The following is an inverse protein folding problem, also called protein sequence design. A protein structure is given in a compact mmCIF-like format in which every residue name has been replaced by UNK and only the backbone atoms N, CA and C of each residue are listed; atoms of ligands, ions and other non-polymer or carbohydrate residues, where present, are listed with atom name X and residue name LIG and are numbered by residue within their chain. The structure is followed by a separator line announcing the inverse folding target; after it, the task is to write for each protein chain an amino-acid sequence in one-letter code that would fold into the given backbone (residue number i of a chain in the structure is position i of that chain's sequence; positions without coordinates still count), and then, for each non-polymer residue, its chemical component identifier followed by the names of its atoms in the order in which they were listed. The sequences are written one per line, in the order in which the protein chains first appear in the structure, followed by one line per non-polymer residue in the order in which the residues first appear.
data_IF_268190073853
#
_entry.id   IF_268190073853
#
_cell.length_a   1.000
_cell.length_b   1.000
_cell.length_c   1.000
_cell.angle_alpha   90.00
_cell.angle_beta   90.00
_cell.angle_gamma   90.00
#
_symmetry.space_group_name_H-M   'P 1'
#
loop_
_entity.id
_entity.type
_entity.pdbx_description
1 polymer ?
#
# COMPACT_ATOMS: atom_id res chain seq x y z
N UNK A 1 31.66 7.43 23.64
CA UNK A 1 31.76 6.83 22.19
C UNK A 1 32.90 6.82 21.72
N UNK A 2 33.24 5.61 21.02
CA UNK A 2 35.06 5.63 20.60
C UNK A 2 35.07 6.31 19.17
N UNK A 3 36.26 7.06 18.67
CA UNK A 3 35.70 7.36 17.13
C UNK A 3 35.54 6.26 16.17
N UNK A 4 36.31 5.16 16.26
CA UNK A 4 35.67 4.18 15.23
C UNK A 4 34.21 3.98 15.99
N UNK A 5 33.60 3.96 16.74
CA UNK A 5 32.12 3.12 16.98
C UNK A 5 31.13 4.24 16.32
N UNK A 6 31.44 5.68 16.27
CA UNK A 6 31.39 6.87 15.64
C UNK A 6 31.37 6.34 14.58
N UNK A 7 32.80 6.35 13.64
CA UNK A 7 32.42 6.36 12.13
C UNK A 7 31.54 4.83 11.16
N UNK A 8 31.63 3.33 12.69
CA UNK A 8 31.21 2.19 12.13
C UNK A 8 29.48 2.99 11.95
N UNK A 9 29.21 3.70 13.28
CA UNK A 9 27.83 4.13 12.67
C UNK A 9 27.10 4.85 11.67
N UNK A 10 28.41 5.64 11.53
CA UNK A 10 28.18 6.37 9.93
C UNK A 10 28.53 5.88 9.03
N UNK A 11 29.26 4.62 8.64
CA UNK A 11 29.39 4.00 7.44
C UNK A 11 28.16 3.31 7.36
N UNK A 12 27.06 3.48 6.75
CA UNK A 12 26.09 2.92 6.20
C UNK A 12 26.33 1.13 5.63
N UNK A 13 26.93 0.83 6.50
CA UNK A 13 27.30 -0.74 6.48
C UNK A 13 25.91 -1.64 5.69
N UNK A 14 25.87 -2.08 4.49
CA UNK A 14 24.61 -3.22 4.66
C UNK A 14 24.79 -4.10 5.27
N UNK A 15 24.77 -3.87 6.58
CA UNK A 15 24.16 -5.50 7.75
C UNK A 15 23.77 -6.81 7.01
N UNK A 16 23.75 -7.66 7.29
CA UNK A 16 23.16 -8.56 7.05
C UNK A 16 22.55 -8.93 8.85
N UNK A 17 21.85 -8.35 9.07
CA UNK A 17 20.98 -8.48 10.45
C UNK A 17 20.55 -9.78 10.44
N UNK A 18 19.72 -10.93 9.72
CA UNK A 18 19.27 -12.17 9.55
C UNK A 18 19.85 -13.41 9.98
N UNK A 19 19.45 -14.07 9.24
CA UNK A 19 20.34 -15.72 9.29
C UNK A 19 19.35 -16.66 8.19
N UNK A 20 20.08 -17.67 7.86
CA UNK A 20 20.06 -18.61 6.99
C UNK A 20 18.60 -19.17 7.08
N UNK A 21 17.41 -19.17 6.15
CA UNK A 21 16.12 -19.37 6.34
C UNK A 21 15.51 -21.21 6.79
N UNK A 22 15.21 -21.50 8.03
CA UNK A 22 15.33 -22.69 8.60
C UNK A 22 13.75 -23.24 7.41
N UNK A 23 13.18 -22.78 7.42
CA UNK A 23 12.04 -23.29 7.14
C UNK A 23 11.22 -22.90 5.96
N UNK A 24 10.62 -23.26 4.60
CA UNK A 24 9.97 -22.60 3.42
C UNK A 24 8.80 -23.45 3.41
N UNK A 25 7.23 -22.24 3.03
CA UNK A 25 5.95 -23.04 2.85
C UNK A 25 6.09 -23.73 1.65
N UNK A 26 4.99 -24.99 1.75
CA UNK A 26 4.72 -25.83 0.75
C UNK A 26 3.84 -24.83 -0.41
N UNK A 27 4.10 -25.06 -1.89
CA UNK A 27 3.02 -24.42 -2.99
C UNK A 27 3.70 -22.85 -2.79
N UNK A 28 5.15 -22.10 -1.89
CA UNK A 28 5.08 -21.02 -2.67
C UNK A 28 5.83 -21.00 -3.77
N UNK A 29 5.51 -19.99 -4.93
CA UNK A 29 6.25 -20.11 -5.94
C UNK A 29 8.18 -19.39 -5.93
N UNK A 30 8.54 -19.96 -6.83
CA UNK A 30 10.21 -20.09 -7.04
C UNK A 30 10.59 -18.43 -6.65
N UNK A 31 9.61 -17.40 -7.31
CA UNK A 31 9.81 -15.86 -7.12
C UNK A 31 9.69 -15.60 -5.58
N UNK A 32 8.94 -16.23 -4.56
CA UNK A 32 8.43 -15.71 -3.37
C UNK A 32 9.14 -16.40 -2.37
N UNK A 33 9.64 -17.80 -2.89
CA UNK A 33 10.83 -18.31 -2.07
C UNK A 33 12.08 -17.73 -2.17
N UNK A 34 12.21 -16.65 -3.25
CA UNK A 34 13.50 -16.18 -3.31
C UNK A 34 13.45 -14.58 -2.35
N UNK A 35 12.95 -13.98 -2.59
CA UNK A 35 12.19 -12.97 -1.62
C UNK A 35 11.97 -13.35 -0.11
N UNK A 36 11.57 -14.27 -0.08
CA UNK A 36 11.13 -14.71 1.78
C UNK A 36 12.86 -14.95 2.43
N UNK A 37 13.91 -15.93 1.12
CA UNK A 37 15.53 -16.19 1.63
C UNK A 37 16.20 -15.03 1.30
N UNK A 38 15.93 -13.88 0.82
CA UNK A 38 16.93 -12.63 0.58
C UNK A 38 16.13 -11.89 1.33
N UNK A 39 14.73 -11.84 2.08
CA UNK A 39 14.24 -11.49 3.42
C UNK A 39 14.73 -11.92 4.67
N UNK A 40 14.62 -12.76 4.96
CA UNK A 40 15.03 -13.65 6.36
C UNK A 40 16.69 -13.62 6.44
N UNK A 41 17.50 -13.62 5.55
CA UNK A 41 19.15 -13.26 5.49
C UNK A 41 19.45 -11.53 5.63
N UNK A 42 18.57 -10.84 5.04
CA UNK A 42 18.62 -9.31 5.47
C UNK A 42 18.00 -9.02 6.77
N UNK A 43 17.23 -9.52 7.43
CA UNK A 43 16.68 -9.48 8.75
C UNK A 43 16.18 -8.39 9.11
N UNK A 44 16.41 -7.39 7.64
CA UNK A 44 15.62 -5.54 7.85
C UNK A 44 15.50 -5.54 6.12
N UNK A 45 14.42 -5.43 5.70
CA UNK A 45 14.22 -5.37 4.00
C UNK A 45 13.02 -4.18 3.86
N UNK A 46 12.83 -3.87 3.15
CA UNK A 46 11.62 -3.44 2.09
C UNK A 46 11.10 -4.42 1.19
N UNK A 47 9.75 -5.03 1.59
CA UNK A 47 9.21 -6.02 -0.06
C UNK A 47 8.54 -5.12 -0.43
N UNK A 48 9.08 -4.64 -1.34
CA UNK A 48 8.25 -3.44 -2.81
C UNK A 48 7.25 -4.68 -3.65
N UNK A 49 6.60 -5.35 -3.56
CA UNK A 49 5.92 -6.14 -4.36
C UNK A 49 4.36 -5.69 -4.90
N UNK A 50 3.98 -6.06 -5.95
CA UNK A 50 2.80 -5.67 -6.25
C UNK A 50 1.51 -6.03 -5.76
N UNK A 51 -0.01 -5.80 -5.95
CA UNK A 51 -0.66 -6.48 -5.49
C UNK A 51 -1.09 -7.74 -5.61
N UNK A 52 -1.21 -9.02 -5.50
CA UNK A 52 -1.27 -10.10 -5.67
C UNK A 52 -0.13 -11.23 -5.70
N UNK A 53 0.75 -10.48 -5.33
CA UNK A 53 2.15 -11.53 -5.79
C UNK A 53 2.09 -12.21 -4.12
N UNK A 54 1.30 -12.22 -3.24
CA UNK A 54 1.62 -12.95 -2.06
C UNK A 54 2.10 -12.20 -1.01
N UNK A 55 2.21 -10.93 -0.91
CA UNK A 55 2.81 -10.27 0.33
C UNK A 55 2.49 -10.75 1.64
N UNK A 56 1.00 -10.96 1.93
CA UNK A 56 0.41 -12.18 3.07
C UNK A 56 1.43 -13.12 3.36
N UNK A 57 1.21 -14.36 2.26
CA UNK A 57 2.31 -15.51 2.57
C UNK A 57 3.34 -15.62 2.74
N UNK A 58 4.43 -14.33 2.15
CA UNK A 58 5.31 -14.17 2.59
C UNK A 58 5.55 -13.37 3.94
N UNK A 59 5.08 -12.41 4.26
CA UNK A 59 5.04 -11.88 5.70
C UNK A 59 4.87 -13.29 6.70
N UNK A 60 3.97 -14.20 6.12
CA UNK A 60 3.49 -15.01 7.88
C UNK A 60 4.51 -15.93 7.12
N UNK A 61 4.98 -16.45 6.48
CA UNK A 61 6.57 -17.52 5.95
C UNK A 61 7.47 -16.69 7.07
N UNK A 62 7.79 -15.63 6.65
CA UNK A 62 9.04 -15.25 7.50
C UNK A 62 8.70 -14.56 9.02
N UNK A 63 7.59 -14.11 8.81
CA UNK A 63 7.05 -14.90 10.62
C UNK A 63 7.74 -15.92 11.11
N UNK A 64 7.20 -16.96 10.64
CA UNK A 64 7.59 -18.42 11.19
C UNK A 64 8.71 -18.91 10.92
N UNK A 65 9.83 -18.18 9.85
CA UNK A 65 11.43 -18.27 10.23
C UNK A 65 11.82 -17.87 11.41
N UNK A 66 11.10 -16.75 11.73
CA UNK A 66 12.05 -15.61 12.83
C UNK A 66 11.68 -16.54 14.36
N UNK A 67 9.82 -16.80 14.06
CA UNK A 67 9.78 -17.94 15.37
C UNK A 67 10.84 -18.89 15.48
N UNK A 68 10.84 -20.01 14.65
CA UNK A 68 11.38 -21.23 14.60
C UNK A 68 12.91 -21.14 14.90
N UNK A 69 13.82 -19.78 14.61
CA UNK A 69 14.95 -19.17 15.00
C UNK A 69 15.35 -18.56 16.55
N UNK A 70 13.88 -17.59 16.78
CA UNK A 70 14.09 -17.03 17.99
C UNK A 70 13.63 -17.70 19.47
N UNK A 71 12.57 -18.52 18.98
CA UNK A 71 11.59 -18.66 19.87
C UNK A 71 10.98 -17.53 20.18
N UNK A 72 10.70 -16.32 19.80
CA UNK A 72 10.56 -14.86 20.44
C UNK A 72 9.30 -14.58 19.27
N UNK A 73 8.33 -13.79 20.03
CA UNK A 73 7.53 -13.14 19.39
C UNK A 73 7.40 -12.05 17.57
N UNK A 74 6.35 -12.35 17.25
CA UNK A 74 6.40 -11.57 15.83
C UNK A 74 5.22 -10.12 16.02
N UNK A 75 5.19 -8.98 15.17
CA UNK A 75 4.02 -8.09 15.55
C UNK A 75 3.93 -8.08 14.03
N UNK A 76 3.16 -8.18 13.68
CA UNK A 76 2.47 -7.92 12.21
C UNK A 76 1.52 -6.75 11.90
N UNK A 77 1.86 -5.36 12.23
CA UNK A 77 0.97 -4.58 11.75
C UNK A 77 0.31 -4.23 10.34
N UNK A 78 -0.88 -4.41 10.36
CA UNK A 78 -1.78 -4.22 9.35
C UNK A 78 -2.82 -2.79 9.41
N UNK A 79 -3.29 -2.89 7.53
CA UNK A 79 -4.51 -1.71 8.00
C UNK A 79 -6.32 -2.41 8.62
N UNK A 80 -6.87 -1.74 8.80
CA UNK A 80 -8.24 -2.04 9.38
C UNK A 80 -8.65 -2.95 8.32
N UNK A 81 -9.33 -4.44 9.31
CA UNK A 81 -10.12 -5.65 8.40
C UNK A 81 -9.16 -6.67 7.24
N UNK A 82 -7.48 -6.25 7.45
CA UNK A 82 -6.52 -7.11 6.99
C UNK A 82 -6.66 -8.32 7.74
N UNK A 83 -6.81 -8.35 8.94
CA UNK A 83 -6.05 -9.36 10.17
C UNK A 83 -6.37 -10.55 9.96
N UNK A 84 -7.78 -10.84 9.34
CA UNK A 84 -8.46 -12.24 8.80
C UNK A 84 -7.64 -13.10 7.91
N UNK A 85 -7.16 -11.89 6.82
CA UNK A 85 -6.56 -12.56 5.39
C UNK A 85 -5.20 -13.08 6.03
N UNK A 86 -4.60 -12.73 7.24
CA UNK A 86 -2.97 -13.23 7.73
C UNK A 86 -3.63 -14.82 8.58
N UNK A 87 -4.58 -14.89 9.13
CA UNK A 87 -5.04 -15.96 9.77
C UNK A 87 -5.24 -16.91 8.70
N UNK A 88 -5.90 -16.90 7.79
CA UNK A 88 -6.78 -17.46 6.44
C UNK A 88 -5.42 -18.25 5.51
N UNK A 89 -4.41 -17.08 5.56
CA UNK A 89 -3.10 -17.29 4.79
C UNK A 89 -2.14 -18.34 5.87
N UNK A 90 -1.89 -17.83 7.01
CA UNK A 90 -1.50 -18.93 8.04
C UNK A 90 -1.97 -20.03 7.59
N UNK A 91 -3.22 -20.07 7.80
CA UNK A 91 -3.97 -21.78 7.94
C UNK A 91 -3.61 -22.49 6.78
N UNK A 92 -3.89 -21.97 5.95
CA UNK A 92 -3.22 -22.43 4.29
C UNK A 92 -2.46 -23.14 4.18
N UNK A 93 -1.04 -22.22 4.66
CA UNK A 93 0.48 -22.82 4.51
C UNK A 93 0.84 -23.44 5.91
N UNK A 94 0.02 -23.80 7.05
CA UNK A 94 0.03 -24.29 7.98
C UNK A 94 0.92 -24.11 9.02
N UNK A 95 0.97 -23.01 9.61
CA UNK A 95 1.23 -21.79 10.67
C UNK A 95 -0.05 -21.67 11.48
N UNK A 96 0.20 -22.51 12.86
CA UNK A 96 -0.86 -22.32 13.78
C UNK A 96 -0.84 -21.16 14.60
N UNK A 97 0.64 -20.92 14.94
CA UNK A 97 0.40 -19.60 16.40
C UNK A 97 0.26 -18.32 15.98
N UNK A 98 -0.37 -17.91 15.09
CA UNK A 98 -1.06 -16.59 14.93
C UNK A 98 -2.74 -16.12 15.91
N UNK A 99 -2.23 -15.30 15.42
CA UNK A 99 -3.45 -14.41 16.62
C UNK A 99 -4.24 -13.37 15.94
N UNK A 100 -5.47 -12.76 15.79
CA UNK A 100 -5.55 -10.87 15.82
C UNK A 100 -5.69 -10.44 17.22
N UNK A 101 -4.45 -9.57 17.42
CA UNK A 101 -5.08 -8.62 18.44
C UNK A 101 -5.73 -7.70 18.66
N UNK A 102 -6.64 -7.18 19.80
CA UNK A 102 -7.73 -6.62 19.11
C UNK A 102 -7.51 -5.40 20.12
N UNK A 103 -6.89 -6.17 21.59
CA UNK A 103 -7.14 -5.44 23.15
C UNK A 103 -5.71 -5.24 23.73
N UNK A 104 -4.67 -5.74 22.76
CA UNK A 104 -3.20 -6.13 23.82
C UNK A 104 -2.94 -7.17 24.06
N UNK A 105 -3.78 -7.90 23.83
CA UNK A 105 -3.70 -9.71 24.50
C UNK A 105 -3.02 -10.29 23.71
N UNK A 106 -1.66 -10.63 23.97
CA UNK A 106 -0.58 -11.97 23.26
C UNK A 106 -0.46 -13.04 23.45
N UNK A 107 -1.61 -13.96 22.98
CA UNK A 107 -2.10 -15.02 22.51
C UNK A 107 -1.29 -16.10 22.21
N UNK A 108 -0.62 -15.85 21.04
CA UNK A 108 0.04 -16.34 20.16
C UNK A 108 1.65 -16.19 19.69
N UNK A 109 2.46 -16.57 19.21
CA UNK A 109 3.58 -16.07 18.57
C UNK A 109 3.77 -15.06 17.73
N UNK A 110 3.12 -15.16 16.76
CA UNK A 110 2.28 -14.34 15.34
C UNK A 110 1.48 -13.63 15.85
N UNK A 111 1.63 -12.08 16.42
CA UNK A 111 0.74 -11.39 16.60
C UNK A 111 0.19 -10.31 15.61
N UNK A 112 -1.21 -10.20 14.95
CA UNK A 112 -1.69 -8.99 14.03
C UNK A 112 -2.13 -8.48 14.54
N UNK A 113 -1.95 -7.36 14.81
CA UNK A 113 -2.73 -6.37 14.97
C UNK A 113 -2.57 -4.80 14.16
N UNK A 114 -4.33 -3.86 14.01
CA UNK A 114 -4.02 -2.41 13.46
C UNK A 114 -3.26 -1.58 13.83
N UNK A 115 -2.76 -1.14 13.15
CA UNK A 115 -2.16 0.13 13.34
C UNK A 115 -2.76 1.08 14.03
N UNK A 116 -4.32 1.22 14.27
CA UNK A 116 -5.09 2.14 15.22
C UNK A 116 -4.59 1.85 16.77
N UNK A 117 -4.39 0.21 16.80
CA UNK A 117 -3.98 -0.08 18.03
C UNK A 117 -2.29 -0.31 18.65
N UNK A 118 -2.11 -0.33 17.78
CA UNK A 118 -0.33 0.03 18.60
C UNK A 118 0.03 0.78 19.65
N UNK A 119 -0.95 1.59 20.00
CA UNK A 119 -1.07 2.05 21.34
C UNK A 119 -0.87 1.01 22.66
N UNK A 120 -1.15 0.20 22.16
CA UNK A 120 -1.74 -1.21 23.08
C UNK A 120 -0.38 -2.04 23.32
N UNK A 121 0.52 -1.68 23.03
CA UNK A 121 1.54 -2.85 22.74
C UNK A 121 2.80 -2.48 23.28
N UNK A 122 3.66 -2.80 23.33
CA UNK A 122 4.99 -2.82 24.23
C UNK A 122 6.16 -3.50 23.27
N UNK A 123 7.07 -2.36 22.15
CA UNK A 123 7.76 -3.25 21.63
C UNK A 123 9.18 -4.52 22.43
N UNK A 124 8.94 -3.93 22.99
CA UNK A 124 9.98 -5.27 24.45
C UNK A 124 9.48 -6.75 24.07
N UNK A 125 8.14 -6.76 24.01
CA UNK A 125 7.50 -7.81 24.16
C UNK A 125 7.93 -8.69 22.52
N UNK A 126 8.49 -7.98 21.37
CA UNK A 126 8.93 -8.61 19.78
C UNK A 126 10.11 -8.46 19.76
N UNK A 127 10.28 -9.50 18.96
CA UNK A 127 11.71 -9.19 18.63
C UNK A 127 11.59 -9.26 16.96
N UNK A 128 10.71 -9.07 16.45
CA UNK A 128 10.66 -8.88 14.96
C UNK A 128 8.91 -8.14 14.59
N UNK A 129 8.82 -6.94 14.00
CA UNK A 129 8.13 -5.91 13.38
C UNK A 129 7.78 -6.10 11.55
N UNK A 130 6.49 -6.40 11.16
CA UNK A 130 6.50 -6.50 10.04
C UNK A 130 5.59 -4.97 9.76
N UNK A 131 5.54 -4.79 8.61
CA UNK A 131 4.44 -3.47 8.66
C UNK A 131 3.49 -3.99 7.14
N UNK A 132 2.55 -4.53 7.26
CA UNK A 132 1.51 -4.37 6.28
C UNK A 132 0.44 -3.11 5.80
N UNK A 133 1.36 -3.02 4.50
CA UNK A 133 0.93 -1.53 3.80
C UNK A 133 2.09 -0.62 4.82
N UNK A 134 2.83 -0.31 3.98
CA UNK A 134 4.59 0.55 5.23
C UNK A 134 4.23 1.89 4.05
N UNK A 135 3.54 2.09 3.00
CA UNK A 135 3.37 3.37 2.62
C UNK A 135 2.41 4.71 3.28
N UNK A 136 2.31 3.73 4.62
CA UNK A 136 1.43 4.34 5.89
C UNK A 136 2.89 5.78 6.46
N UNK A 137 4.12 5.43 6.15
CA UNK A 137 4.84 5.92 6.53
C UNK A 137 5.24 7.18 5.87
N UNK A 138 4.82 7.01 4.30
CA UNK A 138 5.10 8.11 3.41
C UNK A 138 5.16 9.62 3.67
N UNK A 139 4.32 9.88 4.86
CA UNK A 139 4.16 10.93 5.43
C UNK A 139 5.34 11.66 6.58
N UNK A 140 5.99 12.32 6.01
CA UNK A 140 7.16 12.31 6.98
C UNK A 140 6.98 13.26 8.43
N UNK A 141 5.74 14.10 8.60
CA UNK A 141 5.40 15.23 9.53
C UNK A 141 4.42 14.37 10.18
N UNK A 142 4.09 13.14 9.99
CA UNK A 142 2.69 12.83 10.48
C UNK A 142 2.50 12.04 11.78
N UNK A 143 2.16 12.34 12.82
CA UNK A 143 2.26 11.88 14.14
C UNK A 143 2.18 10.59 14.02
N UNK A 144 1.21 9.87 13.42
CA UNK A 144 1.26 8.26 13.50
C UNK A 144 2.73 7.45 12.71
N UNK A 145 3.36 8.24 11.86
CA UNK A 145 4.55 7.76 11.20
C UNK A 145 5.75 7.65 12.56
N UNK A 146 5.73 8.62 13.41
CA UNK A 146 6.68 8.73 14.51
C UNK A 146 6.48 8.12 15.62
N UNK A 147 5.35 7.39 15.77
CA UNK A 147 5.28 6.51 16.70
C UNK A 147 5.10 5.18 16.36
N UNK A 148 4.76 4.92 14.64
CA UNK A 148 5.54 3.54 14.06
C UNK A 148 6.98 3.26 14.18
N UNK A 149 7.72 4.73 13.79
CA UNK A 149 8.95 4.59 13.74
C UNK A 149 9.83 4.57 14.91
N UNK A 150 9.20 4.75 16.40
CA UNK A 150 9.74 5.09 17.14
C UNK A 150 10.05 3.68 18.14
N UNK A 151 8.62 2.96 17.86
CA UNK A 151 8.41 1.48 18.00
C UNK A 151 9.24 0.59 17.51
N UNK A 152 9.25 0.53 15.98
CA UNK A 152 10.53 0.18 15.01
C UNK A 152 11.75 -0.41 15.76
N UNK A 153 12.16 1.33 15.62
CA UNK A 153 13.93 1.41 16.11
C UNK A 153 14.07 0.39 17.42
N UNK A 154 13.27 0.23 18.35
CA UNK A 154 13.69 -0.81 19.48
C UNK A 154 13.70 -2.29 19.09
N UNK A 155 13.39 -3.01 17.97
CA UNK A 155 12.91 -4.30 17.52
C UNK A 155 14.36 -4.77 16.74
N UNK A 156 14.37 -5.64 16.79
CA UNK A 156 16.19 -6.23 16.11
C UNK A 156 15.37 -6.45 14.27
N UNK A 157 14.59 -7.02 13.97
CA UNK A 157 14.10 -7.80 13.06
C UNK A 157 12.63 -6.65 12.79
N UNK A 158 12.98 -6.19 11.14
CA UNK A 158 11.90 -4.81 10.59
C UNK A 158 11.72 -5.62 9.31
N UNK A 159 10.52 -5.38 8.63
CA UNK A 159 9.80 -6.11 7.55
C UNK A 159 8.93 -4.81 7.05
N UNK A 160 9.58 -4.09 5.99
CA UNK A 160 8.29 -3.33 5.76
C UNK A 160 7.74 -3.95 4.14
N UNK A 161 6.42 -3.81 3.79
CA UNK A 161 5.68 -4.88 2.58
C UNK A 161 4.71 -3.66 2.24
N UNK A 162 4.53 -2.84 0.60
CA UNK A 162 3.59 -2.35 -0.22
C UNK A 162 3.77 -2.74 -1.69
N UNK A 163 2.59 -2.66 -1.86
CA UNK A 163 2.47 -2.08 -3.74
C UNK A 163 2.93 -0.58 -3.76
N UNK A 164 3.39 0.30 -3.34
CA UNK A 164 3.37 1.46 -3.57
C UNK A 164 4.48 2.29 -2.68
N UNK A 165 5.80 2.05 -2.44
CA UNK A 165 6.85 2.40 -1.41
C UNK A 165 7.27 3.71 -1.69
N UNK A 166 6.58 4.79 -3.01
CA UNK A 166 6.85 5.74 -3.04
C UNK A 166 6.09 6.77 -4.25
N UNK A 167 4.77 6.97 -3.99
CA UNK A 167 3.52 7.16 -5.00
C UNK A 167 3.90 8.28 -5.40
N UNK A 168 4.29 9.13 -4.93
CA UNK A 168 4.47 10.90 -5.62
C UNK A 168 6.32 11.05 -5.80
N UNK A 169 7.14 10.86 -4.80
CA UNK A 169 8.67 11.10 -5.01
C UNK A 169 8.98 10.33 -4.67
N UNK A 170 10.59 10.04 -5.59
CA UNK A 170 11.34 8.86 -4.85
C UNK A 170 11.77 9.78 -2.95
N UNK A 171 11.57 10.59 -2.78
CA UNK A 171 12.03 11.02 -1.11
C UNK A 171 11.42 10.10 -0.25
N UNK A 172 10.02 9.64 -0.62
CA UNK A 172 9.20 9.25 0.23
C UNK A 172 10.16 7.69 0.80
N UNK A 173 11.17 7.21 -0.11
CA UNK A 173 11.66 6.07 0.13
C UNK A 173 12.76 6.44 1.85
N UNK A 174 13.12 7.75 1.96
CA UNK A 174 14.12 8.04 3.18
C UNK A 174 13.53 8.00 4.25
N UNK A 175 11.69 7.73 4.49
CA UNK A 175 11.03 7.20 5.98
C UNK A 175 11.15 5.97 5.75
N UNK A 176 11.11 5.06 4.51
CA UNK A 176 11.15 3.69 4.72
C UNK A 176 12.34 2.88 5.25
N UNK A 177 13.83 3.92 4.62
CA UNK A 177 15.35 3.71 5.07
C UNK A 177 15.22 3.52 6.64
N UNK A 178 14.84 4.83 7.12
CA UNK A 178 14.82 5.29 8.37
C UNK A 178 14.20 4.30 8.95
N UNK A 179 13.22 4.16 9.01
CA UNK A 179 12.24 3.01 9.76
C UNK A 179 13.10 1.52 9.80
N UNK A 180 13.58 1.12 8.93
CA UNK A 180 14.50 -0.24 8.45
C UNK A 180 16.12 0.36 9.72
N UNK A 181 16.20 1.24 9.64
CA UNK A 181 17.46 1.81 10.52
C UNK A 181 18.70 1.57 9.37
N UNK A 182 18.71 1.84 8.10
CA UNK A 182 19.73 2.63 7.41
C UNK A 182 20.17 3.98 7.65
N UNK A 183 19.84 4.06 6.43
CA UNK A 183 19.95 6.34 5.89
C UNK A 183 18.93 6.75 6.25
N UNK A 184 18.92 7.60 7.68
CA UNK A 184 18.24 8.86 7.88
C UNK A 184 17.32 9.70 6.68
N UNK A 185 16.51 10.08 6.76
CA UNK A 185 15.54 10.42 5.98
C UNK A 185 16.14 11.97 5.78
N UNK A 186 16.65 12.65 6.27
CA UNK A 186 17.61 14.27 6.17
C UNK A 186 19.00 13.58 5.26
N UNK A 187 19.90 12.43 5.92
CA UNK A 187 20.92 11.98 5.03
C UNK A 187 20.75 11.81 3.65
N UNK A 188 20.13 11.36 3.61
CA UNK A 188 19.46 10.91 2.23
C UNK A 188 19.11 11.73 0.77
N UNK A 189 18.24 12.91 1.75
CA UNK A 189 18.21 14.28 0.95
C UNK A 189 19.17 15.08 0.46
N UNK A 190 19.97 14.90 1.81
CA UNK A 190 21.35 15.91 1.38
C UNK A 190 22.48 14.96 0.66
N UNK A 191 22.21 13.59 0.60
CA UNK A 191 23.39 13.02 -0.17
C UNK A 191 22.90 13.25 -1.82
N UNK A 192 21.29 12.93 -1.70
CA UNK A 192 21.01 12.18 -3.35
C UNK A 192 20.51 13.18 -3.95
N UNK A 193 19.75 14.38 -3.25
CA UNK A 193 18.86 15.09 -3.68
C UNK A 193 19.49 16.71 -3.87
N UNK A 194 18.77 17.79 -4.26
CA UNK A 194 19.01 18.83 -4.85
C UNK A 194 17.64 19.90 -4.55
N UNK A 195 17.87 20.54 -3.26
CA UNK A 195 16.77 21.50 -3.14
C UNK A 195 16.57 22.93 -3.96
N UNK A 196 15.13 23.19 -4.59
CA UNK A 196 14.95 24.70 -5.46
C UNK A 196 14.72 25.06 -4.45
N UNK A 197 15.39 25.85 -3.83
CA UNK A 197 14.99 26.85 -2.66
C UNK A 197 14.28 28.51 -3.33
N UNK A 198 14.55 28.34 -4.62
CA UNK A 198 14.10 29.61 -5.32
C UNK A 198 13.39 29.49 -6.32
N UNK A 199 12.28 28.33 -6.37
CA UNK A 199 11.04 28.25 -7.15
C UNK A 199 9.62 29.20 -6.44
N UNK A 200 10.42 30.78 -6.74
CA UNK A 200 9.03 31.89 -6.61
C UNK A 200 8.07 31.11 -8.09
N UNK A 201 6.90 30.56 -8.22
CA UNK A 201 5.76 31.13 -9.16
C UNK A 201 5.66 32.52 -9.40
N UNK A 202 4.91 32.28 -10.86
CA UNK A 202 4.90 33.88 -11.59
C UNK A 202 3.80 34.50 -10.88
N UNK A 203 3.62 34.10 -10.02
CA UNK A 203 1.84 34.20 -9.01
C UNK A 203 2.13 34.57 -7.80
N UNK A 204 3.89 34.62 -7.61
CA UNK A 204 4.23 35.17 -6.19
C UNK A 204 4.18 34.21 -4.64
N UNK A 205 3.50 32.79 -5.43
CA UNK A 205 3.29 31.75 -4.09
C UNK A 205 4.56 31.31 -3.86
N UNK A 206 4.91 30.99 -2.64
CA UNK A 206 5.81 30.12 -2.42
C UNK A 206 5.54 28.72 -2.70
N UNK A 207 5.88 28.16 -3.51
CA UNK A 207 5.91 26.26 -3.45
C UNK A 207 6.69 26.10 -2.69
N UNK A 208 6.31 25.15 -1.88
CA UNK A 208 7.01 24.55 -0.99
C UNK A 208 8.52 24.15 -1.26
N UNK A 209 9.33 23.70 -0.62
CA UNK A 209 10.70 23.25 -1.13
C UNK A 209 10.47 21.99 -1.95
N UNK A 210 10.92 22.02 -2.59
CA UNK A 210 11.13 20.72 -4.08
C UNK A 210 12.40 20.41 -3.82
N UNK A 211 12.69 19.19 -3.99
CA UNK A 211 13.60 18.50 -3.62
C UNK A 211 13.26 17.23 -5.17
N UNK A 212 14.95 17.61 -5.80
CA UNK A 212 15.36 16.45 -7.39
C UNK A 212 16.12 15.70 -7.32
N UNK A 213 16.02 14.58 -7.63
CA UNK A 213 17.45 13.59 -7.67
C UNK A 213 18.35 14.08 -8.25
N UNK A 214 19.66 14.42 -7.85
CA UNK A 214 20.68 14.51 -8.28
C UNK A 214 21.20 13.61 -9.98
N UNK A 215 21.43 14.23 -11.18
CA UNK A 215 21.29 13.37 -12.04
C UNK A 215 22.83 12.41 -11.89
N UNK A 216 23.78 12.91 -11.42
CA UNK A 216 25.20 12.60 -11.26
C UNK A 216 24.94 10.89 -10.14
N UNK A 217 24.37 11.51 -9.14
CA UNK A 217 23.68 10.46 -8.04
C UNK A 217 22.51 9.59 -8.39
N UNK A 218 22.09 9.53 -9.91
CA UNK A 218 20.59 8.53 -10.11
C UNK A 218 21.34 6.97 -9.61
N UNK A 219 22.34 6.80 -10.07
CA UNK A 219 22.85 5.18 -10.07
C UNK A 219 23.56 4.39 -8.67
N UNK A 220 23.79 5.46 -8.24
CA UNK A 220 24.02 5.72 -6.75
C UNK A 220 22.86 4.96 -5.54
N UNK A 221 22.19 6.15 -5.71
CA UNK A 221 20.84 5.88 -5.51
C UNK A 221 19.77 4.69 -5.38
N UNK A 222 19.89 4.44 -6.86
CA UNK A 222 19.15 3.04 -6.90
C UNK A 222 20.00 1.78 -6.39
N UNK A 223 21.14 1.84 -6.40
CA UNK A 223 22.25 1.19 -5.81
C UNK A 223 22.20 0.83 -4.15
N UNK A 224 21.94 2.02 -3.90
CA UNK A 224 21.32 2.18 -2.36
C UNK A 224 20.08 1.52 -2.10
N UNK A 225 19.46 1.83 -2.81
CA UNK A 225 17.82 1.51 -2.55
C UNK A 225 17.53 -0.03 -2.87
N UNK A 226 18.40 -0.85 -3.58
CA UNK A 226 18.63 -2.39 -3.81
C UNK A 226 19.43 -3.10 -2.92
N UNK A 227 20.35 -2.45 -2.22
CA UNK A 227 21.11 -2.99 -0.40
C UNK A 227 19.90 -3.26 0.21
N UNK A 228 18.66 -2.59 0.70
CA UNK A 228 18.01 -2.68 2.10
C UNK A 228 16.28 -3.24 1.08
N UNK A 229 15.95 -3.55 -0.14
CA UNK A 229 14.73 -3.69 -0.30
C UNK A 229 14.77 -4.46 -1.37
N UNK A 230 13.71 -5.23 -2.10
CA UNK A 230 13.14 -5.84 -3.17
C UNK A 230 11.68 -5.13 -3.88
N UNK A 231 12.02 -5.10 -5.06
CA UNK A 231 11.03 -4.33 -5.67
C UNK A 231 10.71 -5.27 -7.07
N UNK A 232 9.11 -5.63 -6.79
CA UNK A 232 8.43 -6.59 -8.45
C UNK A 232 7.17 -5.56 -7.86
N UNK A 233 7.38 -5.82 -9.64
CA UNK A 233 6.03 -6.20 -10.39
C UNK A 233 5.05 -7.19 -10.59
N UNK A 234 5.80 -8.02 -11.33
CA UNK A 234 5.58 -9.13 -11.69
C UNK A 234 6.98 -9.98 -11.85
N UNK A 235 6.73 -11.63 -11.66
CA UNK A 235 7.73 -12.42 -11.52
C UNK A 235 9.01 -12.69 -12.48
N UNK A 236 8.70 -12.23 -13.48
CA UNK A 236 10.17 -12.28 -14.93
C UNK A 236 10.49 -10.74 -14.44
N UNK A 237 10.08 -9.64 -13.25
CA UNK A 237 11.08 -8.64 -13.15
C UNK A 237 12.55 -9.28 -11.77
N UNK A 238 12.32 -10.60 -11.32
CA UNK A 238 13.04 -11.22 -10.58
C UNK A 238 13.89 -12.55 -11.46
N UNK A 239 13.29 -12.54 -12.71
CA UNK A 239 14.05 -13.58 -13.68
C UNK A 239 13.12 -14.68 -14.05
N UNK A 240 11.60 -14.96 -12.84
CA UNK A 240 10.49 -16.05 -13.38
C UNK A 240 10.04 -16.11 -14.52
N UNK A 241 9.16 -17.00 -14.58
CA UNK A 241 8.27 -17.18 -15.48
C UNK A 241 6.55 -16.06 -14.91
N UNK A 242 5.83 -15.19 -15.73
CA UNK A 242 4.83 -14.48 -15.63
C UNK A 242 3.74 -15.58 -15.53
N UNK A 243 3.80 -16.65 -15.82
CA UNK A 243 2.36 -18.06 -16.24
C UNK A 243 1.67 -17.65 -14.73
N UNK A 244 0.29 -17.50 -15.31
CA UNK A 244 -0.72 -17.64 -14.14
C UNK A 244 -0.98 -16.11 -13.49
N UNK A 245 0.12 -14.95 -13.88
CA UNK A 245 0.12 -13.41 -13.61
C UNK A 245 -0.14 -12.72 -14.24
N UNK A 246 -0.81 -12.98 -15.49
CA UNK A 246 -1.42 -12.45 -16.40
C UNK A 246 -2.96 -12.28 -15.95
N UNK A 247 -3.33 -10.43 -15.79
CA UNK A 247 -4.64 -9.73 -15.22
C UNK A 247 -5.37 -9.61 -16.75
N UNK A 248 -6.74 -10.20 -16.69
CA UNK A 248 -7.59 -9.73 -17.55
C UNK A 248 -7.87 -8.16 -17.95
N UNK A 249 -8.50 -7.90 -18.79
CA UNK A 249 -8.45 -6.64 -19.11
C UNK A 249 -9.49 -5.32 -18.22
N UNK A 250 -9.14 -4.58 -18.03
CA UNK A 250 -9.76 -3.30 -16.95
C UNK A 250 -9.92 -2.80 -17.96
N UNK A 251 -11.72 -2.37 -17.89
CA UNK A 251 -12.03 -1.03 -18.89
C UNK A 251 -12.66 -0.10 -17.74
N UNK A 252 -11.60 1.25 -17.96
CA UNK A 252 -12.12 1.89 -17.50
C UNK A 252 -12.86 3.28 -17.89
N UNK A 253 -13.90 3.42 -18.10
CA UNK A 253 -15.10 4.23 -18.53
C UNK A 253 -15.50 5.74 -17.79
N UNK A 254 -15.07 6.98 -18.79
CA UNK A 254 -15.29 8.00 -18.23
C UNK A 254 -17.41 8.38 -18.48
N UNK A 255 -17.83 9.03 -17.31
CA UNK A 255 -19.36 9.43 -17.44
C UNK A 255 -19.26 10.93 -16.96
N UNK A 256 -19.45 11.67 -17.81
CA UNK A 256 -19.74 13.45 -17.93
C UNK A 256 -21.23 13.26 -17.36
N UNK A 257 -21.31 13.93 -16.31
CA UNK A 257 -22.52 14.28 -15.96
C UNK A 257 -22.67 16.09 -16.66
N UNK A 258 -23.82 16.70 -16.65
CA UNK A 258 -24.07 17.43 -16.97
C UNK A 258 -24.24 18.67 -15.73
N UNK A 259 -24.00 19.87 -15.69
CA UNK A 259 -24.31 20.43 -14.54
C UNK A 259 -25.17 21.67 -14.86
N UNK A 260 -26.37 20.94 -14.23
CA UNK A 260 -27.99 21.94 -14.55
C UNK A 260 -28.09 22.47 -14.00
N UNK A 261 -26.85 23.22 -13.14
CA UNK A 261 -26.87 24.66 -12.03
C UNK A 261 -25.61 25.23 -12.65
N UNK A 262 -26.37 26.27 -13.54
CA UNK A 262 -24.69 27.75 -13.79
C UNK A 262 -23.78 27.97 -12.96
N UNK A 263 -22.71 27.94 -12.25
CA UNK A 263 -21.51 28.09 -11.68
C UNK A 263 -21.33 29.78 -11.85
N UNK A 264 -21.65 30.81 -10.64
CA UNK A 264 -21.98 32.08 -10.82
C UNK A 264 -20.07 32.22 -10.11
N UNK A 265 -19.03 32.74 -10.88
CA UNK A 265 -18.49 33.49 -10.12
C UNK A 265 -18.35 35.07 -9.94
N UNK A 266 -18.70 35.81 -9.04
CA UNK A 266 -18.74 36.95 -8.72
C UNK A 266 -20.22 37.59 -8.88
N UNK A 267 -21.21 36.93 -8.93
CA UNK A 267 -22.62 36.82 -8.75
C UNK A 267 -23.20 37.17 -10.29
N UNK A 268 -21.83 37.28 -11.28
CA UNK A 268 -22.54 36.59 -12.43
C UNK A 268 -22.97 35.55 -13.34
N UNK A 269 -23.85 35.02 -13.99
CA UNK A 269 -24.10 34.07 -14.54
C UNK A 269 -23.31 33.39 -15.33
N UNK A 270 -22.53 32.56 -15.64
CA UNK A 270 -22.03 32.28 -16.80
C UNK A 270 -22.38 31.30 -17.19
N UNK A 271 -22.72 31.91 -18.96
CA UNK A 271 -23.35 31.07 -19.99
C UNK A 271 -22.56 29.76 -20.04
N UNK A 272 -21.21 29.39 -19.81
CA UNK A 272 -20.20 28.18 -19.98
C UNK A 272 -19.64 28.24 -19.03
N UNK A 273 -19.98 26.20 -18.25
CA UNK A 273 -18.95 25.68 -17.41
C UNK A 273 -17.75 25.99 -17.48
N UNK A 274 -16.67 27.16 -16.85
CA UNK A 274 -15.35 27.08 -16.60
C UNK A 274 -14.77 26.26 -15.99
N UNK A 275 -14.01 25.18 -16.32
CA UNK A 275 -13.18 24.47 -15.25
C UNK A 275 -12.76 24.65 -14.18
N UNK A 276 -12.86 23.91 -13.13
CA UNK A 276 -12.36 24.57 -11.66
C UNK A 276 -10.65 24.77 -11.73
N UNK A 277 -10.22 25.31 -11.60
CA UNK A 277 -8.38 25.59 -11.67
C UNK A 277 -8.10 24.99 -10.55
N UNK A 278 -8.89 25.32 -8.94
CA UNK A 278 -8.24 25.06 -7.73
C UNK A 278 -8.89 23.80 -6.95
N UNK A 279 -8.45 23.15 -6.06
CA UNK A 279 -8.58 22.57 -5.08
C UNK A 279 -10.65 22.77 -4.33
N UNK A 280 -10.17 24.04 -4.23
CA UNK A 280 -11.68 24.70 -3.08
C UNK A 280 -12.67 24.60 -4.40
N UNK A 281 -12.62 25.54 -5.94
CA UNK A 281 -13.41 25.16 -7.05
C UNK A 281 -14.33 23.66 -7.69
N UNK A 282 -13.27 22.86 -7.25
CA UNK A 282 -13.33 21.88 -7.44
C UNK A 282 -14.20 20.72 -6.66
N UNK A 283 -14.32 21.50 -5.53
CA UNK A 283 -15.09 20.66 -4.12
C UNK A 283 -16.52 21.66 -4.32
N UNK A 284 -16.20 22.49 -4.62
CA UNK A 284 -17.71 23.30 -5.22
C UNK A 284 -18.96 23.29 -6.16
N UNK A 285 -17.87 22.63 -7.00
CA UNK A 285 -18.57 21.64 -8.49
C UNK A 285 -18.96 20.59 -7.99
N UNK A 286 -18.14 19.71 -7.44
CA UNK A 286 -18.41 18.49 -6.50
C UNK A 286 -19.99 18.78 -5.56
N UNK A 287 -20.32 19.54 -5.09
CA UNK A 287 -21.35 19.93 -3.92
C UNK A 287 -21.91 20.10 -4.87
N UNK A 288 -22.39 21.12 -6.14
CA UNK A 288 -23.30 21.63 -7.06
C UNK A 288 -23.59 20.55 -7.87
N UNK A 289 -22.78 19.13 -8.37
CA UNK A 289 -23.24 18.18 -9.07
C UNK A 289 -24.00 16.66 -8.66
N UNK A 290 -23.67 17.23 -7.13
CA UNK A 290 -24.30 15.71 -6.07
C UNK A 290 -25.33 14.99 -7.12
N UNK A 291 -26.01 15.49 -6.82
CA UNK A 291 -27.43 15.12 -7.39
C UNK A 291 -27.15 13.96 -8.76
N UNK A 292 -27.04 14.74 -9.90
CA UNK A 292 -26.29 14.25 -10.94
C UNK A 292 -25.38 12.86 -11.18
N UNK A 293 -24.36 13.16 -10.54
CA UNK A 293 -23.57 12.33 -10.17
C UNK A 293 -23.81 10.74 -9.80
N UNK A 294 -24.67 11.04 -8.73
CA UNK A 294 -24.98 10.17 -7.20
C UNK A 294 -25.85 9.49 -8.40
N UNK A 295 -26.88 9.89 -9.03
CA UNK A 295 -28.05 9.03 -9.82
C UNK A 295 -27.36 8.36 -10.94
N UNK A 296 -26.58 9.04 -11.33
CA UNK A 296 -25.60 8.08 -12.45
C UNK A 296 -24.73 7.16 -11.97
N UNK A 297 -24.06 7.47 -10.98
CA UNK A 297 -23.77 6.03 -10.54
C UNK A 297 -24.41 5.10 -10.05
N UNK A 298 -25.58 5.00 -9.38
CA UNK A 298 -26.30 4.04 -9.32
C UNK A 298 -26.66 3.48 -10.19
N UNK A 299 -27.64 3.81 -11.36
CA UNK A 299 -27.76 3.26 -12.82
C UNK A 299 -26.24 2.75 -12.96
N UNK A 300 -25.55 3.02 -13.27
CA UNK A 300 -24.16 2.68 -13.46
C UNK A 300 -24.45 0.59 -13.00
N UNK A 301 -24.41 0.86 -11.75
CA UNK A 301 -24.17 0.06 -10.51
C UNK A 301 -25.39 -1.24 -10.41
N UNK A 302 -26.72 -0.56 -11.12
CA UNK A 302 -28.05 -1.77 -11.37
C UNK A 302 -27.63 -3.01 -11.61
N UNK A 303 -28.21 -3.72 -10.85
CA UNK A 303 -28.25 -5.45 -11.32
C UNK A 303 -26.73 -5.53 -10.55
N UNK A 304 -25.69 -5.32 -10.53
CA UNK A 304 -24.53 -5.69 -10.28
C UNK A 304 -23.72 -5.27 -8.47
N UNK A 305 -22.99 -6.62 -8.66
CA UNK A 305 -22.26 -6.46 -7.35
C UNK A 305 -20.85 -5.06 -7.62
N UNK A 306 -21.16 -4.50 -6.53
CA UNK A 306 -20.20 -3.07 -7.03
C UNK A 306 -19.50 -2.26 -5.87
N UNK A 307 -18.74 -1.45 -5.60
CA UNK A 307 -18.27 -0.88 -5.11
C UNK A 307 -18.18 0.91 -5.53
N UNK A 308 -19.20 1.96 -4.52
CA UNK A 308 -19.00 3.01 -5.19
C UNK A 308 -17.93 3.55 -4.16
N UNK A 309 -17.09 4.19 -4.19
CA UNK A 309 -16.22 5.32 -3.91
C UNK A 309 -16.38 6.70 -4.10
N UNK A 310 -16.45 7.05 -2.88
CA UNK A 310 -17.15 8.73 -3.05
C UNK A 310 -16.42 9.44 -1.94
N UNK A 311 -16.05 10.76 -2.42
CA UNK A 311 -15.47 11.60 -1.68
C UNK A 311 -15.86 12.30 -0.37
N UNK A 312 -16.89 13.05 -0.96
CA UNK A 312 -17.80 13.75 0.19
C UNK A 312 -18.97 13.08 0.92
N UNK A 313 -19.41 13.35 2.44
CA UNK A 313 -19.96 12.74 2.86
C UNK A 313 -21.35 12.92 2.39
N UNK A 314 -22.19 14.51 1.69
CA UNK A 314 -22.93 14.56 0.83
C UNK A 314 -23.16 13.20 -0.64
N UNK A 315 -22.04 13.20 -0.88
CA UNK A 315 -22.14 12.08 -1.86
C UNK A 315 -22.49 10.67 -1.29
N UNK A 316 -21.90 10.56 -0.63
CA UNK A 316 -22.14 9.16 0.73
C UNK A 316 -23.39 8.97 0.87
N UNK A 317 -23.97 9.89 1.34
CA UNK A 317 -25.80 10.01 2.40
C UNK A 317 -26.37 10.13 1.40
N UNK A 318 -26.50 10.09 -0.20
CA UNK A 318 -27.12 10.70 -1.51
C UNK A 318 -27.75 9.16 -1.90
N UNK A 319 -26.01 8.78 -2.52
CA UNK A 319 -25.90 7.13 -2.77
C UNK A 319 -26.58 6.06 -1.82
N UNK A 320 -26.54 6.36 -0.21
CA UNK A 320 -27.26 5.46 0.67
C UNK A 320 -28.91 5.20 0.26
N UNK A 321 -29.56 6.70 0.41
CA UNK A 321 -30.61 6.93 0.24
C UNK A 321 -31.46 6.42 -0.97
N UNK A 322 -30.92 6.41 -1.72
CA UNK A 322 -31.05 6.00 -3.49
C UNK A 322 -30.83 4.46 -4.36
N UNK A 323 -29.65 3.80 -3.29
CA UNK A 323 -29.85 2.55 -3.51
C UNK A 323 -29.83 1.88 -2.33
N UNK A 324 -30.97 1.34 -1.99
CA UNK A 324 -31.45 0.72 -1.00
C UNK A 324 -30.39 -1.00 -0.34
N UNK A 325 -29.83 -1.49 -1.65
CA UNK A 325 -28.97 -2.43 -1.65
C UNK A 325 -27.62 -2.42 -0.80
N UNK A 326 -27.61 -1.00 -0.96
CA UNK A 326 -26.30 -0.42 -0.72
C UNK A 326 -25.94 -0.30 0.94
N UNK A 327 -24.86 -0.60 1.31
CA UNK A 327 -24.31 -0.46 2.68
C UNK A 327 -23.08 0.37 2.79
N UNK A 328 -23.38 1.59 3.36
CA UNK A 328 -22.74 3.10 3.62
C UNK A 328 -21.19 2.61 5.33
N UNK A 329 -20.48 2.66 4.82
CA UNK A 329 -19.35 2.86 5.19
C UNK A 329 -18.86 4.69 5.83
N UNK A 330 -18.79 4.87 6.82
CA UNK A 330 -18.95 6.03 7.83
C UNK A 330 -17.68 6.48 8.73
N UNK A 331 -17.10 7.62 8.92
CA UNK A 331 -16.21 7.85 9.36
C UNK A 331 -16.52 7.20 10.70
N UNK A 332 -17.96 7.89 11.52
CA UNK A 332 -18.21 7.76 12.52
C UNK A 332 -18.03 6.32 13.43
N UNK A 333 -17.82 5.11 12.86
CA UNK A 333 -18.60 3.90 12.85
C UNK A 333 -16.99 3.71 13.94
N UNK A 334 -17.57 2.71 14.88
CA UNK A 334 -16.63 1.87 15.52
C UNK A 334 -15.37 1.05 14.62
N UNK A 335 -14.25 0.87 14.98
CA UNK A 335 -13.48 0.37 14.49
C UNK A 335 -14.19 -1.37 14.05
N UNK A 336 -15.00 -1.79 14.71
CA UNK A 336 -15.60 -3.25 14.93
C UNK A 336 -16.59 -3.41 14.58
N UNK A 337 -17.42 -2.19 13.83
CA UNK A 337 -18.64 -2.30 12.78
C UNK A 337 -18.41 -1.89 11.36
N UNK A 338 -16.98 -1.09 11.28
CA UNK A 338 -16.16 -1.17 9.65
C UNK A 338 -15.66 -2.45 9.62
N UNK A 339 -14.78 -3.39 10.39
CA UNK A 339 -14.23 -4.27 10.20
C UNK A 339 -15.04 -5.37 9.56
N UNK A 340 -15.97 -5.70 10.74
CA UNK A 340 -17.47 -6.60 10.39
C UNK A 340 -18.21 -6.53 8.99
N UNK A 341 -18.59 -4.96 8.41
CA UNK A 341 -18.92 -4.84 6.83
C UNK A 341 -18.44 -5.18 5.68
N UNK A 342 -16.91 -5.04 6.28
CA UNK A 342 -15.64 -5.31 5.20
C UNK A 342 -15.65 -6.25 4.88
N UNK A 343 -15.51 -7.47 5.81
CA UNK A 343 -15.59 -8.54 6.01
C UNK A 343 -17.11 -9.58 5.57
N UNK A 344 -17.82 -8.93 6.08
CA UNK A 344 -19.33 -9.58 4.96
C UNK A 344 -19.36 -9.03 3.69
N UNK A 345 -19.00 -7.78 2.62
CA UNK A 345 -18.78 -7.47 1.93
C UNK A 345 -17.60 -8.20 1.05
N UNK A 346 -16.55 -8.64 1.74
CA UNK A 346 -15.11 -9.41 0.91
C UNK A 346 -15.71 -10.91 1.03
N UNK A 347 -16.62 -11.78 1.71
CA UNK A 347 -17.60 -12.81 1.61
C UNK A 347 -18.80 -12.74 0.83
N UNK A 348 -19.16 -11.91 0.28
CA UNK A 348 -19.97 -11.19 -1.12
C UNK A 348 -21.32 -11.73 -0.50
N UNK A 349 -21.49 -11.18 0.99
CA UNK A 349 -22.71 -11.12 1.68
C UNK A 349 -23.76 -10.18 1.40
N UNK A 350 -22.61 -9.23 0.83
CA UNK A 350 -23.17 -7.68 1.00
C UNK A 350 -22.97 -7.27 -0.76
N UNK A 351 -23.78 -7.13 -1.46
CA UNK A 351 -24.19 -6.68 -2.39
C UNK A 351 -23.25 -5.50 -3.26
N UNK A 352 -23.62 -4.43 -2.51
CA UNK A 352 -23.05 -3.13 -3.26
C UNK A 352 -22.65 -2.30 -1.67
N UNK A 353 -21.36 -1.81 -1.73
CA UNK A 353 -20.91 -0.85 -0.56
C UNK A 353 -20.19 0.68 -0.96
N UNK A 354 -20.90 1.14 -0.07
CA UNK A 354 -20.82 2.86 -0.18
C UNK A 354 -19.43 2.85 1.14
N UNK A 355 -18.75 3.54 -0.04
CA UNK A 355 -17.07 4.02 0.95
C UNK A 355 -16.38 4.62 0.85
N UNK A 356 -15.10 5.58 1.38
CA UNK A 356 -13.99 6.32 0.82
C UNK A 356 -12.96 5.31 0.61
N UNK A 357 -12.21 6.05 -0.63
CA UNK A 357 -10.84 5.21 -1.00
C UNK A 357 -9.96 5.25 0.17
N UNK A 358 -10.04 6.59 0.82
CA UNK A 358 -8.75 7.27 2.12
C UNK A 358 -9.42 6.03 3.19
N UNK A 359 -10.44 5.78 3.63
CA UNK A 359 -11.14 4.53 4.37
C UNK A 359 -10.72 3.03 4.42
N UNK A 360 -10.76 2.64 2.98
CA UNK A 360 -10.97 1.15 3.03
C UNK A 360 -10.05 0.52 1.95
N UNK A 361 -9.42 1.45 1.12
CA UNK A 361 -8.51 1.28 -0.30
C UNK A 361 -7.00 0.91 0.28
N UNK A 362 -6.73 0.11 1.79
CA UNK A 362 -5.85 -0.95 1.91
C UNK A 362 -6.12 -2.20 2.21
N UNK A 363 -5.49 -3.24 1.75
CA UNK A 363 -5.13 -4.19 1.86
C UNK A 363 -5.85 -5.66 1.35
N UNK A 364 -7.26 -5.37 1.49
CA UNK A 364 -9.09 -6.21 1.11
C UNK A 364 -8.74 -7.10 -0.21
N UNK A 365 -9.13 -8.14 -0.35
CA UNK A 365 -9.56 -8.67 -1.40
C UNK A 365 -10.80 -9.03 -2.16
N UNK A 366 -11.07 -8.21 -2.91
CA UNK A 366 -13.19 -8.48 -3.75
C UNK A 366 -12.67 -8.67 -4.55
N UNK A 367 -12.10 -9.81 -5.27
CA UNK A 367 -12.30 -10.63 -6.74
C UNK A 367 -13.24 -11.00 -7.61
N UNK A 368 -14.56 -11.46 -6.37
CA UNK A 368 -16.10 -11.68 -6.41
C UNK A 368 -16.71 -10.50 -7.03
N UNK A 369 -16.15 -9.12 -6.58
CA UNK A 369 -16.61 -8.13 -7.39
C UNK A 369 -15.78 -7.73 -8.76
N UNK A 370 -16.42 -7.20 -9.84
CA UNK A 370 -15.95 -7.04 -11.37
C UNK A 370 -16.42 -5.93 -11.60
N UNK A 371 -17.09 -5.22 -11.01
CA UNK A 371 -17.44 -4.11 -10.92
C UNK A 371 -17.62 -2.35 -10.23
N UNK A 372 -17.35 -1.56 -10.52
CA UNK A 372 -17.04 -0.27 -8.98
C UNK A 372 -17.32 1.25 -10.00
N UNK A 373 -17.91 1.76 -9.25
CA UNK A 373 -18.02 3.64 -9.66
C UNK A 373 -17.25 4.33 -9.08
N UNK A 374 -16.89 5.30 -9.60
CA UNK A 374 -15.80 5.89 -8.64
C UNK A 374 -15.19 7.63 -9.11
N UNK A 375 -15.73 8.12 -8.05
CA UNK A 375 -15.82 9.80 -8.07
C UNK A 375 -14.11 9.71 -8.00
N UNK A 376 -13.38 10.50 -9.09
CA UNK A 376 -12.30 10.70 -9.13
C UNK A 376 -11.71 12.01 -7.71
N UNK A 377 -10.41 11.52 -7.33
CA UNK A 377 -9.81 12.74 -7.13
C UNK A 377 -8.21 12.64 -7.31
N UNK A 378 -7.53 13.75 -6.78
CA UNK A 378 -6.09 14.00 -7.20
C UNK A 378 -5.36 13.38 -6.80
N UNK A 379 -5.51 12.01 -6.10
CA UNK A 379 -4.87 10.96 -5.84
C UNK A 379 -4.86 9.79 -6.10
N UNK A 380 -3.69 9.50 -7.15
CA UNK A 380 -3.18 8.27 -8.07
C UNK A 380 -3.07 6.83 -6.73
N UNK A 381 -2.81 6.67 -5.66
CA UNK A 381 -2.45 5.95 -5.18
C UNK A 381 -3.92 5.77 -4.55
N UNK A 382 -4.63 6.33 -3.92
CA UNK A 382 -6.07 6.15 -3.34
C UNK A 382 -7.06 5.18 -5.06
N UNK A 383 -6.40 5.82 -5.87
CA UNK A 383 -7.32 5.60 -7.12
C UNK A 383 -6.61 3.91 -7.27
N UNK A 384 -5.40 3.72 -7.76
CA UNK A 384 -4.76 2.65 -7.22
C UNK A 384 -4.65 1.29 -6.54
N UNK A 385 -4.86 2.04 -5.32
CA UNK A 385 -5.01 1.06 -4.22
C UNK A 385 -6.73 0.61 -4.18
N UNK A 386 -7.74 1.44 -4.62
CA UNK A 386 -9.17 0.95 -4.75
C UNK A 386 -9.37 0.15 -6.14
N UNK A 387 -8.78 0.33 -7.16
CA UNK A 387 -8.98 -0.87 -8.48
C UNK A 387 -8.45 -2.05 -8.38
N UNK A 388 -6.83 -2.37 -7.81
CA UNK A 388 -6.11 -3.35 -7.12
C UNK A 388 -6.72 -3.85 -6.14
N UNK A 389 -8.00 -3.52 -5.20
CA UNK A 389 -8.60 -4.45 -4.92
C UNK A 389 -9.67 -5.63 -5.78
N UNK A 390 -10.04 -5.38 -6.79
CA UNK A 390 -10.64 -6.03 -7.66
C UNK A 390 -9.88 -6.68 -9.09
N UNK A 391 -9.05 -5.67 -9.28
CA UNK A 391 -8.33 -6.28 -10.46
C UNK A 391 -6.23 -6.54 -9.94
N UNK A 392 -6.91 -7.92 -9.53
CA UNK A 392 -5.75 -8.16 -8.95
C UNK A 392 -4.69 -9.49 -9.35
N UNK A 393 -4.14 -10.21 -9.04
CA UNK A 393 -3.68 -11.89 -9.15
C UNK A 393 -5.08 -12.91 -8.81
N UNK A 394 -4.94 -13.56 -9.43
CA UNK A 394 -6.35 -14.75 -9.53
C UNK A 394 -7.36 -14.08 -9.80
N UNK A 395 -7.74 -12.69 -10.26
CA UNK A 395 -9.16 -12.75 -10.82
C UNK A 395 -8.92 -12.83 -12.39
N UNK A 396 -10.26 -13.62 -12.39
CA UNK A 396 -10.47 -14.76 -13.96
C UNK A 396 -11.39 -14.06 -14.72
N UNK A 397 -12.40 -12.48 -14.44
CA UNK A 397 -13.15 -11.56 -15.21
C UNK A 397 -12.48 -10.56 -15.54
N UNK A 398 -12.89 -9.80 -16.44
CA UNK A 398 -12.38 -8.57 -17.11
C UNK A 398 -13.65 -7.55 -15.55
N UNK A 399 -12.63 -6.36 -15.17
CA UNK A 399 -12.88 -5.57 -14.18
C UNK A 399 -13.52 -4.16 -15.29
N UNK A 400 -14.72 -3.46 -14.74
CA UNK A 400 -15.24 -2.26 -14.81
C UNK A 400 -14.93 -1.56 -13.87
N UNK A 401 -14.06 -0.28 -14.07
CA UNK A 401 -14.25 0.92 -13.26
C UNK A 401 -14.64 2.02 -14.18
N UNK A 402 -16.39 2.31 -13.51
CA UNK A 402 -17.11 3.81 -14.31
C UNK A 402 -16.26 5.32 -13.36
N UNK A 403 -16.24 5.80 -14.51
CA UNK A 403 -15.62 7.45 -13.70
C UNK A 403 -16.89 8.13 -13.72
N UNK A 404 -17.21 8.58 -13.11
CA UNK A 404 -18.48 9.69 -12.91
C UNK A 404 -17.35 10.94 -12.27
N UNK A 405 -17.62 11.95 -13.20
CA UNK A 405 -17.45 12.99 -13.09
C UNK A 405 -18.75 14.33 -13.69
N UNK A 406 -18.38 15.65 -13.09
CA UNK A 406 -18.92 17.01 -13.82
C UNK A 406 -18.13 17.46 -15.31
N UNK A 407 -18.43 18.04 -15.56
CA UNK A 407 -17.99 18.78 -17.01
C UNK A 407 -16.47 19.79 -16.50
N UNK A 408 -16.72 19.98 -14.86
CA UNK A 408 -16.13 21.18 -14.22
C UNK A 408 -14.74 20.17 -13.68
N UNK A 409 -14.84 18.86 -13.44
CA UNK A 409 -13.60 18.19 -13.50
C UNK A 409 -12.90 17.40 -13.84
N UNK A 410 -13.23 17.66 -15.20
CA UNK A 410 -12.31 17.30 -16.44
C UNK A 410 -10.55 17.10 -16.37
N UNK A 411 -10.10 18.28 -15.85
CA UNK A 411 -8.42 18.40 -14.91
C UNK A 411 -8.47 17.56 -14.22
N UNK A 412 -9.44 17.17 -13.26
CA UNK A 412 -9.55 16.24 -12.05
C UNK A 412 -8.60 15.10 -12.62
N UNK A 413 -9.20 14.38 -13.75
CA UNK A 413 -9.04 13.21 -14.51
C UNK A 413 -7.91 13.63 -14.78
N UNK A 414 -7.48 14.42 -16.11
CA UNK A 414 -6.25 14.23 -16.51
C UNK A 414 -4.82 14.72 -15.35
N UNK A 415 -5.02 15.57 -14.74
CA UNK A 415 -3.93 15.02 -13.78
C UNK A 415 -3.67 13.90 -12.66
N UNK A 416 -5.12 12.84 -12.78
CA UNK A 416 -4.70 11.57 -12.14
C UNK A 416 -4.21 10.54 -12.92
N UNK A 417 -4.24 10.66 -14.02
CA UNK A 417 -3.97 10.25 -15.57
C UNK A 417 -2.48 10.68 -15.66
N UNK A 418 -2.35 11.72 -15.67
CA UNK A 418 -0.56 12.12 -15.83
C UNK A 418 0.19 11.61 -14.46
N UNK A 419 -0.59 11.56 -13.03
CA UNK A 419 0.46 10.92 -12.21
C UNK A 419 0.13 9.37 -12.14
N UNK A 420 -0.83 9.02 -12.84
CA UNK A 420 -0.24 7.36 -13.13
C UNK A 420 0.43 7.17 -13.48
N UNK A 421 0.87 7.82 -15.08
CA UNK A 421 1.90 8.23 -16.02
C UNK A 421 3.18 7.49 -15.24
N UNK A 422 3.36 8.86 -14.48
CA UNK A 422 4.80 9.12 -14.12
C UNK A 422 5.01 7.86 -12.77
N UNK A 423 3.64 7.37 -11.79
CA UNK A 423 4.00 6.36 -11.14
C UNK A 423 4.49 4.93 -11.86
N UNK A 424 3.59 5.02 -12.97
CA UNK A 424 4.01 3.31 -13.51
C UNK A 424 5.56 3.91 -14.27
N UNK A 425 6.29 4.75 -15.13
CA UNK A 425 7.31 5.14 -15.19
C UNK A 425 8.11 5.04 -14.23
N UNK A 426 8.35 5.81 -12.99
CA UNK A 426 8.72 5.93 -11.72
C UNK A 426 8.76 4.58 -11.17
N UNK A 427 7.87 3.28 -10.79
CA UNK A 427 8.03 2.55 -10.30
C UNK A 427 9.21 1.32 -11.79
N UNK A 428 8.55 1.43 -12.82
CA UNK A 428 9.34 0.73 -14.08
C UNK A 428 10.91 1.09 -13.52
N UNK A 429 11.69 2.31 -13.50
CA UNK A 429 12.63 2.45 -13.22
C UNK A 429 13.56 2.06 -12.37
N UNK A 430 12.74 2.31 -11.25
CA UNK A 430 12.84 1.38 -9.53
C UNK A 430 13.18 -0.33 -10.11
N UNK A 431 12.43 -1.10 -10.24
CA UNK A 431 11.99 -2.63 -10.37
C UNK A 431 13.25 -2.45 -11.56
N UNK A 432 13.77 -1.92 -13.01
CA UNK A 432 14.72 -2.09 -13.57
C UNK A 432 16.11 -1.59 -12.92
N UNK A 433 16.26 -1.22 -12.33
CA UNK A 433 17.41 -0.78 -11.65
C UNK A 433 17.60 -1.09 -10.03
N UNK A 434 16.74 -1.69 -9.57
CA UNK A 434 17.07 -2.76 -8.55
C UNK A 434 17.13 -4.05 -8.52
N UNK A 435 16.85 -4.38 -9.56
CA UNK A 435 17.03 -6.19 -9.87
C UNK A 435 17.98 -6.04 -10.88
N UNK A 436 19.33 -5.58 -11.49
CA UNK A 436 20.35 -5.87 -12.33
C UNK A 436 21.08 -6.64 -11.91
N UNK A 437 21.50 -7.04 -10.02
CA UNK A 437 22.14 -7.70 -9.45
C UNK A 437 21.50 -8.95 -8.93
N UNK A 438 20.16 -9.52 -9.17
CA UNK A 438 19.40 -10.05 -8.62
C UNK A 438 19.92 -11.49 -9.17
N UNK A 439 20.77 -12.35 -8.32
CA UNK A 439 20.89 -14.04 -8.44
C UNK A 439 20.48 -14.54 -7.38
N UNK A 440 19.46 -15.87 -7.94
CA UNK A 440 18.58 -16.68 -7.23
C UNK A 440 19.03 -18.24 -7.41
N UNK A 441 19.35 -18.86 -6.80
CA UNK A 441 19.46 -20.84 -6.27
C UNK A 441 18.31 -21.19 -5.69
N UNK A 442 17.47 -21.79 -6.75
CA UNK A 442 16.59 -22.76 -6.00
C UNK A 442 17.48 -23.58 -4.81
N UNK A 443 16.94 -23.22 -3.49
CA UNK A 443 17.67 -24.63 -2.82
C UNK A 443 16.57 -25.16 -2.49
N UNK A 444 16.69 -26.57 -2.23
CA UNK A 444 15.72 -27.66 -1.64
C UNK A 444 15.50 -27.68 -0.03
N UNK A 445 14.76 -26.72 0.39
CA UNK A 445 14.52 -26.76 2.19
C UNK A 445 13.85 -27.54 2.99
N UNK A 446 12.80 -28.70 2.13
CA UNK A 446 12.18 -29.36 2.70
C UNK A 446 13.19 -31.11 2.45
N UNK A 447 14.14 -30.95 3.15
CA UNK A 447 14.99 -31.76 3.02
C UNK A 447 14.89 -32.23 4.86
N UNK A 448 14.00 -33.22 5.11
CA UNK A 448 14.16 -34.16 6.34
C UNK A 448 15.34 -33.69 6.81
N UNK A 449 15.98 -33.43 8.08
CA UNK A 449 17.43 -33.55 8.56
C UNK A 449 17.47 -34.94 9.23
N UNK A 450 17.75 -35.99 8.31
CA UNK A 450 17.56 -37.04 9.35
C UNK A 450 19.02 -36.79 10.25
N UNK A 451 18.45 -36.81 11.66
CA UNK A 451 19.10 -37.30 12.86
C UNK A 451 20.54 -38.06 12.86
N UNK A 452 21.56 -37.46 13.21
CA UNK A 452 22.93 -38.61 13.21
C UNK A 452 22.15 -39.58 14.18
N UNK A 453 22.80 -40.84 13.80
CA UNK A 453 22.52 -41.96 14.36
C UNK A 453 22.47 -42.07 15.95
N UNK A 454 23.65 -41.10 16.48
CA UNK A 454 23.74 -41.28 17.79
C UNK A 454 22.73 -40.06 18.86
N UNK A 455 22.10 -39.66 17.83
CA UNK A 455 20.50 -38.83 18.76
C UNK A 455 18.87 -39.36 18.45
N UNK A 456 19.40 -40.69 17.97
CA UNK A 456 18.12 -41.67 17.87
C UNK A 456 18.64 -42.57 18.84
#
# INVERSE_FOLDING_TARGET
MNYEDFIRSKTHSTGSYGFDPVWMPDGAFDFQQAIIEKAVRKGRIGMFADTGLGKTLMQVAIAENIIRHTNKRVLILTPLAVAFQFIDEATRIGVDDIAHSKDGTLTKKITVCNYERLHLLNPDDFVCVMLDESSILKNFAGKTRDQIVAFIKRVPYRFLSTATPSPNDFIELGNSSEALGYMGYMDMLTKFFKSNQNSVDSNNRNIGEKFYLKPHAERDFFAWVNQWSVMVKKPSDLGFQDKGYELPALHVKKHIVNNSKTWCMDGQDSLFAMPAATMTEVREEQKLTVTERCERAVQLAEGKTSVYWCNLNDESELLASLDSDAVEIIGGMSIDKKEEILVAFARGEIKRLITKAKMTSMGLNWQHCKHTVFFPTWSYEQYYQAIRRFWRFGQKSEVTCDMVISEGQERVLEALEQKTQKAIELYGNLVAAANRDFSFTVKEFNQTVKLPEFLK
#
